data_IF_444635440736
#
_entry.id   IF_444635440736
#
_cell.length_a   1.000
_cell.length_b   1.000
_cell.length_c   1.000
_cell.angle_alpha   90.00
_cell.angle_beta   90.00
_cell.angle_gamma   90.00
#
_symmetry.space_group_name_H-M   'P 1'
#
loop_
_entity.id
_entity.type
_entity.pdbx_description
1 polymer ?
#
# COMPACT_ATOMS: atom_id res chain seq x y z
N UNK A 1 -18.11 -2.29 -10.12
CA UNK A 1 -17.58 -1.50 -11.38
C UNK A 1 -16.36 -2.58 -12.08
N UNK A 2 -15.10 -3.62 -11.71
CA UNK A 2 -14.52 -4.29 -13.13
C UNK A 2 -15.42 -4.52 -13.71
N UNK A 3 -16.77 -5.28 -13.08
CA UNK A 3 -17.90 -5.67 -14.42
C UNK A 3 -18.39 -4.78 -15.55
N UNK A 4 -17.71 -3.33 -15.45
CA UNK A 4 -18.48 -2.77 -16.49
C UNK A 4 -17.55 -1.22 -17.01
N UNK A 5 -16.41 -2.05 -16.77
CA UNK A 5 -15.06 -1.19 -17.25
C UNK A 5 -13.86 -2.19 -17.47
N UNK A 6 -12.97 -2.08 -18.69
CA UNK A 6 -11.99 -3.20 -18.76
C UNK A 6 -10.44 -2.06 -18.15
N UNK A 7 -10.75 -1.08 -17.52
CA UNK A 7 -10.12 -0.07 -17.17
C UNK A 7 -9.54 -0.28 -15.39
N UNK A 8 -7.80 -0.80 -15.20
CA UNK A 8 -7.74 -0.80 -13.74
C UNK A 8 -8.40 0.06 -12.62
N UNK A 9 -8.95 -0.77 -11.42
CA UNK A 9 -9.63 -0.09 -10.48
C UNK A 9 -8.72 -0.58 -9.42
N UNK A 10 -8.08 0.95 -9.01
CA UNK A 10 -6.80 0.96 -7.73
C UNK A 10 -8.15 1.34 -6.40
N UNK A 11 -7.72 1.04 -5.37
CA UNK A 11 -8.44 0.92 -4.18
C UNK A 11 -7.76 1.53 -3.06
N UNK A 12 -8.14 3.41 -2.62
CA UNK A 12 -7.15 4.21 -1.70
C UNK A 12 -7.43 4.40 -0.84
N UNK A 13 -8.38 4.05 0.22
CA UNK A 13 -9.06 4.66 1.31
C UNK A 13 -8.68 3.37 2.32
N UNK A 14 -8.44 4.08 3.79
CA UNK A 14 -7.94 3.07 4.74
C UNK A 14 -7.00 2.03 4.99
N UNK A 15 -6.20 2.21 3.95
CA UNK A 15 -4.69 1.20 3.53
C UNK A 15 -3.65 1.82 4.72
N UNK A 16 -3.45 1.23 5.20
CA UNK A 16 -1.99 1.51 6.36
C UNK A 16 -1.16 0.31 6.96
N UNK A 17 -1.40 -1.21 6.35
CA UNK A 17 -0.91 -1.96 7.06
C UNK A 17 -0.67 -3.08 5.81
N UNK A 18 0.28 -3.79 5.71
CA UNK A 18 0.65 -5.01 4.94
C UNK A 18 -0.46 -6.16 5.14
N UNK A 19 -1.27 -5.85 5.96
CA UNK A 19 -2.70 -6.89 6.05
C UNK A 19 -3.73 -6.40 5.29
N UNK A 20 -3.70 -4.93 5.25
CA UNK A 20 -5.20 -4.37 4.28
C UNK A 20 -4.64 -4.53 2.68
N UNK A 21 -3.07 -4.13 2.30
CA UNK A 21 -2.66 -4.35 0.89
C UNK A 21 -3.08 -5.72 0.62
N UNK A 22 -2.70 -7.20 1.31
CA UNK A 22 -2.72 -8.47 1.32
C UNK A 22 -4.69 -8.50 0.77
N UNK A 23 -5.34 -8.07 1.78
CA UNK A 23 -6.69 -8.58 1.55
C UNK A 23 -7.60 -7.40 0.63
N UNK A 24 -7.09 -6.15 0.12
CA UNK A 24 -7.72 -5.56 -0.94
C UNK A 24 -7.36 -6.40 -2.56
N UNK A 25 -5.75 -6.91 -2.17
CA UNK A 25 -5.51 -7.30 -3.80
C UNK A 25 -6.17 -9.00 -3.64
N UNK A 26 -5.82 -9.70 -2.68
CA UNK A 26 -6.86 -10.82 -3.08
C UNK A 26 -8.54 -10.49 -2.83
N UNK A 27 -9.20 -9.33 -3.02
CA UNK A 27 -10.41 -9.02 -3.44
C UNK A 27 -10.50 -8.65 -5.01
N UNK A 28 -9.06 -8.90 -5.36
CA UNK A 28 -8.99 -8.34 -7.22
C UNK A 28 -9.46 -7.27 -7.59
N UNK A 29 -8.69 -5.91 -6.32
CA UNK A 29 -8.12 -4.54 -6.94
C UNK A 29 -6.77 -5.05 -7.83
N UNK A 30 -6.50 -3.62 -9.28
CA UNK A 30 -5.30 -3.96 -9.61
C UNK A 30 -4.26 -3.21 -9.11
N UNK A 31 -4.61 -2.56 -8.38
CA UNK A 31 -3.74 -1.60 -7.18
C UNK A 31 -4.30 -0.93 -5.96
N UNK A 32 -3.29 -0.26 -4.84
CA UNK A 32 -3.17 0.33 -4.30
C UNK A 32 -2.78 1.54 -3.49
N UNK A 33 -3.88 2.35 -3.25
CA UNK A 33 -3.14 3.38 -3.12
C UNK A 33 -2.95 4.08 -1.44
N UNK A 34 -1.97 4.61 -0.90
CA UNK A 34 -1.89 4.73 0.77
C UNK A 34 -1.33 6.16 0.96
N UNK A 35 -2.12 6.72 1.15
CA UNK A 35 -1.48 8.61 1.49
C UNK A 35 -1.12 8.82 2.65
N UNK A 36 -2.27 9.03 4.05
CA UNK A 36 -1.93 9.30 4.95
C UNK A 36 -1.07 8.51 5.89
N UNK A 37 -1.00 6.96 5.43
CA UNK A 37 -0.21 6.61 6.21
C UNK A 37 1.43 6.81 6.03
N UNK A 38 1.90 6.94 4.52
CA UNK A 38 3.06 7.60 4.29
C UNK A 38 3.30 8.79 4.76
N UNK A 39 2.38 9.68 4.45
CA UNK A 39 2.70 11.23 5.28
C UNK A 39 2.77 11.06 6.71
N UNK A 40 2.08 10.28 7.41
CA UNK A 40 2.77 9.80 8.89
C UNK A 40 4.19 9.56 8.80
N UNK A 41 4.60 8.34 8.55
CA UNK A 41 5.93 7.97 8.61
C UNK A 41 6.84 9.27 8.28
N UNK A 42 6.69 10.81 7.54
CA UNK A 42 7.50 11.46 7.29
C UNK A 42 7.28 12.18 8.08
N UNK A 43 5.89 12.70 8.78
CA UNK A 43 5.57 14.15 9.42
C UNK A 43 5.89 13.81 10.93
N UNK A 44 5.86 12.53 11.70
CA UNK A 44 6.18 12.16 12.81
C UNK A 44 7.87 11.52 12.98
N UNK A 45 8.60 12.00 12.41
CA UNK A 45 9.75 11.55 12.68
C UNK A 45 10.77 12.72 13.20
N UNK A 46 11.15 12.36 13.68
CA UNK A 46 12.09 13.52 14.68
C UNK A 46 13.34 13.93 13.80
N UNK A 47 13.68 13.65 13.06
CA UNK A 47 14.83 14.13 11.79
C UNK A 47 14.17 13.90 10.37
N UNK A 48 13.63 14.59 9.17
CA UNK A 48 14.18 14.34 7.97
C UNK A 48 14.94 12.98 7.60
N UNK A 49 15.84 12.61 8.18
CA UNK A 49 16.61 11.67 7.61
C UNK A 49 16.15 10.14 8.48
N UNK A 50 15.80 10.47 9.72
CA UNK A 50 14.64 9.23 10.08
C UNK A 50 13.54 9.40 9.32
N UNK A 51 12.63 10.49 9.11
CA UNK A 51 11.41 10.20 8.47
C UNK A 51 11.68 9.24 6.81
N UNK A 52 12.90 9.59 5.98
CA UNK A 52 13.31 8.94 5.03
C UNK A 52 13.64 7.31 4.89
N UNK A 53 13.90 7.54 6.08
CA UNK A 53 14.19 5.84 6.56
C UNK A 53 12.89 4.95 7.39
N UNK A 54 12.12 5.66 8.10
CA UNK A 54 11.00 5.01 7.87
C UNK A 54 10.23 4.92 7.12
N UNK A 55 9.93 6.03 5.79
CA UNK A 55 9.09 5.53 5.07
C UNK A 55 9.98 4.73 3.86
N UNK A 56 11.18 4.85 3.47
CA UNK A 56 11.99 2.90 3.11
C UNK A 56 11.69 2.07 3.48
N UNK A 57 11.37 1.72 4.86
CA UNK A 57 11.46 0.43 5.65
C UNK A 57 9.50 0.03 4.95
N UNK A 58 8.45 1.35 5.65
CA UNK A 58 7.39 1.43 5.44
C UNK A 58 6.88 0.80 4.08
N UNK A 59 7.20 1.74 3.08
CA UNK A 59 7.02 1.39 1.80
C UNK A 59 7.59 0.25 1.18
N UNK A 60 8.92 -0.52 1.79
CA UNK A 60 9.25 -1.96 1.58
C UNK A 60 8.64 -3.05 2.05
N UNK A 61 7.75 -2.77 3.09
CA UNK A 61 7.08 -3.84 3.83
C UNK A 61 5.31 -3.90 3.35
N UNK A 62 5.14 -2.83 2.32
CA UNK A 62 3.99 -2.46 1.88
C UNK A 62 4.18 -3.25 0.27
N UNK A 63 5.19 -3.39 -0.26
CA UNK A 63 5.07 -3.70 -1.60
C UNK A 63 5.44 -5.16 -1.57
N UNK A 64 6.55 -5.53 -0.51
CA UNK A 64 6.78 -7.59 -0.03
C UNK A 64 5.42 -8.05 0.26
N UNK A 65 4.42 -7.18 0.51
CA UNK A 65 3.02 -7.83 0.70
C UNK A 65 2.03 -8.06 -0.34
N UNK A 66 2.62 -6.71 -0.78
CA UNK A 66 1.57 -7.22 -2.34
C UNK A 66 2.40 -8.61 -3.32
N UNK A 67 3.99 -8.22 -3.35
CA UNK A 67 4.21 -9.48 -3.80
C UNK A 67 3.63 -11.00 -3.76
N UNK A 68 3.81 -10.91 -2.37
CA UNK A 68 3.52 -12.10 -2.18
C UNK A 68 1.74 -12.55 -2.22
N UNK A 69 1.07 -11.87 -2.20
CA UNK A 69 0.04 -11.97 -3.21
C UNK A 69 0.03 -12.23 -4.26
N UNK A 70 0.79 -11.84 -4.97
CA UNK A 70 0.76 -11.86 -6.69
C UNK A 70 1.35 -13.34 -7.22
N UNK A 71 2.38 -13.41 -6.38
CA UNK A 71 3.00 -15.21 -6.46
C UNK A 71 2.52 -16.24 -6.16
N UNK A 72 1.29 -15.87 -5.63
CA UNK A 72 0.51 -16.99 -4.89
C UNK A 72 -0.86 -17.36 -5.49
N UNK A 73 -1.27 -16.64 -6.70
CA UNK A 73 -2.49 -16.70 -7.80
C UNK A 73 -1.77 -17.13 -8.93
#
# INVERSE_FOLDING_TARGET
>A
IKQVTDKAVAVGFGISTPDHVRQVAQWGADGVIIGSAMVKQLGEANSPREGLKRLEVYAKSLKDALHAVICTI
#
